data_IF_246586967520
#
_entry.id   IF_246586967520
#
_cell.length_a   1.000
_cell.length_b   1.000
_cell.length_c   1.000
_cell.angle_alpha   90.00
_cell.angle_beta   90.00
_cell.angle_gamma   90.00
#
_symmetry.space_group_name_H-M   'P 1'
#
loop_
_entity.id
_entity.type
_entity.pdbx_description
1 polymer ?
#
# COMPACT_ATOMS: atom_id res chain seq x y z
N UNK A 1 -13.72 11.83 -11.23
CA UNK A 1 -13.11 12.13 -9.16
C UNK A 1 -11.71 12.32 -8.92
N UNK A 2 -11.43 12.82 -7.98
CA UNK A 2 -9.80 12.57 -7.92
C UNK A 2 -9.87 12.12 -6.40
N UNK A 3 -8.41 11.12 -6.63
CA UNK A 3 -8.78 10.25 -5.35
C UNK A 3 -7.37 11.17 -4.18
N UNK A 4 -8.33 11.16 -3.50
CA UNK A 4 -6.86 11.84 -2.37
C UNK A 4 -5.85 11.00 -2.09
N UNK A 5 -4.60 11.42 -1.71
CA UNK A 5 -3.64 10.50 -0.97
C UNK A 5 -3.87 9.71 0.57
N UNK A 6 -4.20 9.32 0.85
CA UNK A 6 -4.36 8.45 1.89
C UNK A 6 -3.55 9.24 3.05
N UNK A 7 -3.79 9.77 4.15
CA UNK A 7 -2.57 10.42 5.00
C UNK A 7 -2.27 9.56 6.13
N UNK A 8 -2.93 8.52 6.13
CA UNK A 8 -2.13 7.27 7.20
C UNK A 8 -2.18 5.62 6.48
N UNK A 9 -1.23 5.00 6.72
CA UNK A 9 -1.29 3.79 6.61
C UNK A 9 -2.56 2.67 6.55
N UNK A 10 -3.37 2.62 7.68
CA UNK A 10 -4.79 2.55 7.86
C UNK A 10 -5.49 2.61 6.91
N UNK A 11 -5.44 3.80 6.57
CA UNK A 11 -6.72 4.46 5.88
C UNK A 11 -6.09 3.74 4.38
N UNK A 12 -4.79 3.81 3.68
CA UNK A 12 -4.07 3.15 3.26
C UNK A 12 -4.59 1.68 2.66
N UNK A 13 -4.51 0.86 3.55
CA UNK A 13 -4.46 -0.56 4.07
C UNK A 13 -6.06 -0.81 3.60
N UNK A 14 -7.00 0.22 4.07
CA UNK A 14 -8.58 0.01 4.32
C UNK A 14 -8.97 0.02 2.77
N UNK A 15 -8.46 1.14 2.07
CA UNK A 15 -8.96 1.12 0.37
C UNK A 15 -8.22 0.18 -0.32
N UNK A 16 -7.08 -0.34 0.26
CA UNK A 16 -6.58 -1.49 -0.96
C UNK A 16 -7.62 -2.89 -0.62
N UNK A 17 -7.89 -3.05 0.97
CA UNK A 17 -8.83 -3.95 1.20
C UNK A 17 -9.98 -4.44 0.58
N UNK A 18 -10.25 -3.00 0.60
CA UNK A 18 -11.67 -2.83 -0.24
C UNK A 18 -11.69 -3.12 -2.24
N UNK A 19 -10.64 -2.78 -2.30
CA UNK A 19 -10.35 -3.08 -4.05
C UNK A 19 -9.47 -3.99 -3.81
N UNK A 20 -9.03 -4.67 -3.13
CA UNK A 20 -8.48 -6.24 -4.07
C UNK A 20 -9.47 -7.30 -3.62
N UNK A 21 -9.33 -7.86 -4.40
CA UNK A 21 -10.03 -9.39 -4.11
C UNK A 21 -9.86 -10.31 -3.57
N UNK A 22 -10.02 -11.00 -2.83
CA UNK A 22 -9.60 -12.69 -1.69
C UNK A 22 -8.33 -13.29 -2.52
N UNK A 23 -8.49 -13.47 -3.67
CA UNK A 23 -7.83 -14.23 -4.44
C UNK A 23 -6.18 -13.31 -4.83
N UNK A 24 -6.67 -11.92 -4.76
CA UNK A 24 -5.14 -10.59 -5.00
C UNK A 24 -4.89 -10.81 -3.97
N UNK A 25 -5.33 -10.80 -2.11
CA UNK A 25 -4.88 -10.79 -1.21
C UNK A 25 -4.29 -12.03 -1.17
N UNK A 26 -4.49 -13.16 -0.98
CA UNK A 26 -3.82 -14.52 -0.64
C UNK A 26 -2.47 -14.47 -1.79
N UNK A 27 -2.46 -14.22 -3.05
CA UNK A 27 -1.66 -13.88 -4.30
C UNK A 27 -0.49 -12.87 -3.71
N UNK A 28 -0.97 -12.10 -3.19
CA UNK A 28 0.07 -10.88 -2.31
C UNK A 28 1.39 -12.06 -1.48
N UNK A 29 0.28 -12.67 -0.46
CA UNK A 29 0.55 -13.56 0.85
C UNK A 29 1.73 -14.77 0.17
N UNK A 30 1.29 -15.20 -0.78
CA UNK A 30 2.17 -16.44 -1.26
C UNK A 30 3.75 -15.52 -2.10
N UNK A 31 3.41 -14.58 -2.67
CA UNK A 31 4.22 -13.61 -3.00
C UNK A 31 6.13 -13.79 -2.45
N UNK A 32 6.71 -14.52 -2.81
CA UNK A 32 7.97 -14.13 -2.22
C UNK A 32 9.17 -12.86 -2.38
N UNK A 33 8.65 -12.07 -3.19
CA UNK A 33 8.88 -10.59 -3.20
C UNK A 33 7.86 -10.04 -4.38
N UNK A 34 7.98 -8.65 -3.99
CA UNK A 34 6.86 -7.71 -4.15
C UNK A 34 6.93 -7.10 -5.76
N UNK A 35 7.74 -7.80 -6.46
CA UNK A 35 8.13 -7.39 -7.61
C UNK A 35 7.01 -7.36 -8.93
N UNK A 36 6.65 -8.10 -8.95
CA UNK A 36 5.15 -8.44 -10.04
C UNK A 36 4.05 -7.38 -9.31
N UNK A 37 4.00 -7.02 -7.89
CA UNK A 37 2.90 -6.21 -7.69
C UNK A 37 3.09 -4.87 -7.40
N UNK A 38 4.68 -4.56 -8.10
CA UNK A 38 5.05 -2.76 -7.94
C UNK A 38 4.84 -2.71 -9.52
N UNK A 39 4.75 -3.81 -10.31
CA UNK A 39 4.26 -3.02 -12.01
C UNK A 39 2.76 -2.82 -11.89
N UNK A 40 2.17 -3.46 -11.17
CA UNK A 40 0.67 -3.64 -11.39
C UNK A 40 0.12 -2.58 -10.25
N UNK A 41 -0.29 -3.31 -8.70
CA UNK A 41 -0.86 -2.26 -7.94
C UNK A 41 0.17 -1.09 -7.77
N UNK A 42 1.53 -1.45 -7.58
CA UNK A 42 2.36 -0.26 -7.30
C UNK A 42 2.02 0.99 -8.53
N UNK A 43 2.34 0.62 -9.76
CA UNK A 43 2.14 1.99 -10.75
C UNK A 43 0.36 2.23 -10.58
N UNK A 44 -0.93 1.66 -9.75
CA UNK A 44 -1.69 1.91 -9.76
C UNK A 44 -1.64 3.22 -8.56
N UNK A 45 -1.23 2.91 -7.55
CA UNK A 45 -0.67 3.47 -6.22
C UNK A 45 0.00 4.42 -6.85
N UNK A 46 0.92 4.57 -7.49
CA UNK A 46 1.70 5.82 -7.83
C UNK A 46 0.62 7.17 -8.93
N UNK A 47 -0.24 6.55 -9.56
CA UNK A 47 -1.22 7.02 -10.40
C UNK A 47 -2.17 7.56 -9.90
N UNK A 48 -2.68 7.06 -8.81
CA UNK A 48 -3.66 7.26 -8.01
C UNK A 48 -3.70 8.17 -6.93
N UNK A 49 -2.36 7.89 -6.32
CA UNK A 49 -2.65 8.47 -4.87
C UNK A 49 -0.87 9.61 -4.90
N UNK A 50 -0.15 9.29 -5.44
CA UNK A 50 0.76 10.06 -5.54
C UNK A 50 0.87 11.11 -6.56
N UNK A 51 0.83 10.89 -7.61
CA UNK A 51 0.80 11.44 -8.60
C UNK A 51 -0.35 12.91 -8.62
N UNK A 52 0.30 13.63 -8.96
CA UNK A 52 -0.91 15.01 -9.06
C UNK A 52 -1.66 15.14 -7.79
N UNK A 53 -0.47 14.57 -6.47
CA UNK A 53 -1.61 14.88 -5.43
C UNK A 53 -0.43 15.98 -4.50
N UNK A 54 -1.18 16.60 -3.41
CA UNK A 54 -0.36 17.46 -2.52
C UNK A 54 0.32 17.09 -2.09
N UNK A 55 1.49 17.56 -2.22
CA UNK A 55 2.80 17.00 -1.52
C UNK A 55 2.89 16.71 0.26
N UNK A 56 1.84 17.89 0.69
CA UNK A 56 2.13 17.34 2.25
C UNK A 56 0.77 15.96 2.45
N UNK A 57 0.04 15.75 1.58
CA UNK A 57 -0.60 14.48 1.70
C UNK A 57 0.35 13.56 1.92
N UNK A 58 1.06 13.44 0.98
CA UNK A 58 1.88 12.07 -0.19
C UNK A 58 3.01 12.11 1.21
N UNK A 59 3.66 13.27 1.57
CA UNK A 59 4.17 13.20 3.33
C UNK A 59 3.82 12.66 4.20
N UNK A 60 2.63 13.22 4.63
CA UNK A 60 2.27 12.21 5.84
C UNK A 60 1.98 10.89 5.38
N UNK A 61 1.75 10.44 4.72
CA UNK A 61 1.68 9.22 4.40
C UNK A 61 3.00 8.36 4.40
N UNK A 62 4.44 9.14 3.98
CA UNK A 62 5.54 8.43 4.14
C UNK A 62 5.98 8.24 5.86
N UNK A 63 5.58 9.36 6.44
CA UNK A 63 6.09 9.48 7.51
C UNK A 63 5.35 8.47 8.53
N UNK A 64 3.88 8.35 8.22
CA UNK A 64 3.28 7.37 8.89
C UNK A 64 3.50 5.71 9.04
N UNK A 65 4.42 5.80 7.40
CA UNK A 65 4.75 4.66 6.98
C UNK A 65 6.27 4.18 7.51
N UNK A 66 6.50 5.21 8.47
CA UNK A 66 8.05 5.59 9.26
C UNK A 66 9.06 6.03 7.95
N UNK A 67 8.98 6.25 6.78
CA UNK A 67 9.41 6.54 5.56
C UNK A 67 10.21 8.21 5.96
N UNK A 68 11.02 8.64 6.54
CA UNK A 68 11.42 9.56 7.43
C UNK A 68 11.93 10.81 5.85
N UNK A 69 12.54 10.03 4.96
CA UNK A 69 12.85 10.72 3.81
C UNK A 69 12.40 9.04 2.66
N UNK A 70 11.39 9.52 2.48
CA UNK A 70 11.67 8.97 0.73
C UNK A 70 11.98 9.86 -0.75
N UNK A 71 12.49 9.31 -1.20
CA UNK A 71 13.16 10.00 -2.96
C UNK A 71 12.40 9.42 -4.18
N UNK A 72 11.88 8.68 -4.13
CA UNK A 72 10.87 8.49 -5.25
C UNK A 72 9.29 8.07 -5.24
N UNK A 73 8.74 8.28 -5.84
CA UNK A 73 7.61 7.78 -6.06
C UNK A 73 7.36 6.05 -6.09
N UNK A 74 8.32 5.42 -6.41
CA UNK A 74 8.29 3.95 -6.70
C UNK A 74 8.71 3.76 -5.54
N UNK A 75 10.12 4.56 -3.98
CA UNK A 75 10.30 4.09 -3.35
C UNK A 75 8.75 3.94 -2.55
N UNK A 76 8.05 5.07 -2.03
CA UNK A 76 6.83 5.25 -1.26
C UNK A 76 5.85 4.26 -1.68
N UNK A 77 5.48 3.97 -3.24
CA UNK A 77 4.96 2.40 -3.61
C UNK A 77 5.04 1.18 -2.79
N UNK A 78 6.19 1.32 -3.25
CA UNK A 78 6.90 -0.46 -2.39
C UNK A 78 6.62 -0.06 -0.71
N UNK A 79 7.15 0.47 0.20
CA UNK A 79 6.84 0.42 1.31
C UNK A 79 5.31 0.47 1.33
N UNK A 80 3.92 1.24 0.54
CA UNK A 80 2.97 0.56 0.76
C UNK A 80 2.85 -0.31 1.04
N UNK A 81 3.21 -1.64 -0.71
CA UNK A 81 2.89 -2.44 -0.30
C UNK A 81 3.24 -3.45 0.12
N UNK A 82 4.50 -3.22 0.94
CA UNK A 82 5.56 -4.08 1.85
C UNK A 82 5.13 -3.84 3.02
N UNK A 83 4.57 -2.86 3.75
CA UNK A 83 3.62 -2.60 5.04
C UNK A 83 2.38 -3.26 4.41
N UNK A 84 1.59 -3.11 3.21
CA UNK A 84 0.08 -3.60 3.36
C UNK A 84 0.60 -5.14 3.59
N UNK A 85 1.46 -5.88 2.51
CA UNK A 85 1.67 -7.56 3.12
C UNK A 85 1.74 -7.75 4.50
N UNK A 86 2.49 -7.00 5.15
CA UNK A 86 2.47 -7.11 6.75
C UNK A 86 1.06 -7.42 7.32
N UNK A 87 0.16 -6.13 7.19
CA UNK A 87 -0.85 -6.30 7.23
C UNK A 87 -1.48 -7.31 7.04
N UNK A 88 -1.50 -8.20 5.87
CA UNK A 88 -2.78 -9.04 5.47
C UNK A 88 -1.97 -10.18 6.07
N UNK A 89 -1.04 -10.10 6.33
CA UNK A 89 -0.28 -11.33 7.29
C UNK A 89 -0.58 -11.41 8.60
N UNK A 90 -1.00 -10.53 9.30
CA UNK A 90 -1.77 -10.31 11.05
C UNK A 90 -2.89 -10.38 10.66
N UNK A 91 -3.75 -10.13 9.74
CA UNK A 91 -5.60 -10.22 9.65
C UNK A 91 -5.47 -12.11 9.31
N UNK A 92 -4.78 -12.42 8.67
CA UNK A 92 -5.29 -13.88 8.05
C UNK A 92 -4.51 -15.06 9.41
N UNK A 93 -3.16 -14.16 9.68
CA UNK A 93 -2.82 -15.06 11.14
C UNK A 93 -4.00 -15.20 12.66
N UNK A 94 -4.87 -13.93 12.74
CA UNK A 94 -5.63 -13.91 13.22
C UNK A 94 -6.76 -14.42 13.23
N UNK A 95 -7.12 -14.60 12.00
CA UNK A 95 -8.09 -15.40 11.50
C UNK A 95 -8.00 -16.91 11.77
N UNK A 96 -7.00 -17.47 11.55
CA UNK A 96 -6.66 -18.86 11.61
C UNK A 96 -6.64 -19.17 13.31
N UNK A 97 -6.52 -18.58 13.98
CA UNK A 97 -6.51 -18.48 15.12
C UNK A 97 -7.32 -18.90 16.50
N UNK A 98 -9.03 -18.91 15.30
CA UNK A 98 -10.01 -19.21 16.21
C UNK A 98 -10.34 -20.83 16.16
#
# INVERSE_FOLDING_TARGET
MKKYCPLTKEIAFARLDKRLSEEDKKAILKARDMIEFHFSLGMWIRNTWIYGNEEERVEALAKDLGEDLWFSADDLSSAILDGYKKHLRKLFKEKSKK
#
